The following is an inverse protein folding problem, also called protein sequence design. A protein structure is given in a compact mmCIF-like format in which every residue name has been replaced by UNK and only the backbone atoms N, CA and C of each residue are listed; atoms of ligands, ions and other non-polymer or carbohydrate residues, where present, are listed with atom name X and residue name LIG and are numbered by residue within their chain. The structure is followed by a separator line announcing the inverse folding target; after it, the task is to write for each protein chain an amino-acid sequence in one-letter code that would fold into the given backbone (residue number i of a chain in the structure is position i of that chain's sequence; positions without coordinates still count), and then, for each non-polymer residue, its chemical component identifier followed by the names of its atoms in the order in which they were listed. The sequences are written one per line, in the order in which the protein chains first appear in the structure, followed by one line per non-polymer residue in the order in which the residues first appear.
data_IF_820129609773
#
_entry.id   IF_820129609773
#
_cell.length_a   1.000
_cell.length_b   1.000
_cell.length_c   1.000
_cell.angle_alpha   90.00
_cell.angle_beta   90.00
_cell.angle_gamma   90.00
#
_symmetry.space_group_name_H-M   'P 1'
#
loop_
_entity.id
_entity.type
_entity.pdbx_description
1 polymer ?
#
# COMPACT_ATOMS: atom_id res chain seq x y z
N UNK A 1 -5.70 2.22 0.12
CA UNK A 1 -4.40 2.48 -0.73
C UNK A 1 -3.29 2.56 0.55
N UNK A 2 -2.96 2.87 2.39
CA UNK A 2 -2.22 2.43 3.23
C UNK A 2 -1.71 1.20 3.50
N UNK A 3 -2.76 0.33 3.54
CA UNK A 3 -3.10 -1.19 3.75
C UNK A 3 -2.23 -1.66 3.09
N UNK A 4 -2.39 -1.53 1.29
CA UNK A 4 -1.78 -1.68 0.28
C UNK A 4 -0.27 -1.62 0.25
N UNK A 5 -0.17 -0.49 0.63
CA UNK A 5 1.52 0.28 0.20
C UNK A 5 2.14 -0.55 1.38
N UNK A 6 1.82 -0.89 2.61
CA UNK A 6 2.57 -1.79 3.77
C UNK A 6 2.60 -3.19 3.14
N UNK A 7 1.35 -3.50 2.53
CA UNK A 7 1.54 -5.16 1.82
C UNK A 7 2.75 -5.43 0.40
N UNK A 8 2.66 -3.92 0.18
CA UNK A 8 3.57 -4.20 -1.07
C UNK A 8 5.12 -3.89 -1.25
N UNK A 9 5.73 -4.11 0.19
CA UNK A 9 7.14 -4.16 0.65
C UNK A 9 7.85 -5.76 0.15
N UNK A 10 8.55 -5.45 -0.67
CA UNK A 10 9.04 -6.78 -1.30
C UNK A 10 9.95 -7.64 -0.06
N UNK A 11 10.62 -6.31 0.95
CA UNK A 11 11.55 -6.69 2.00
C UNK A 11 10.43 -7.00 3.61
N UNK A 12 9.93 -8.52 3.88
CA UNK A 12 10.07 -8.31 5.14
C UNK A 12 8.29 -8.05 5.78
N UNK A 13 7.47 -8.68 4.71
CA UNK A 13 5.94 -7.56 5.51
C UNK A 13 6.30 -6.18 6.01
N UNK A 14 7.11 -5.40 5.96
CA UNK A 14 7.08 -4.13 7.16
C UNK A 14 8.07 -3.15 6.50
N UNK A 15 7.32 -1.93 6.64
CA UNK A 15 7.83 -0.43 6.28
C UNK A 15 7.63 0.22 7.34
N UNK A 16 8.78 1.53 7.02
CA UNK A 16 9.22 2.58 7.93
C UNK A 16 7.80 3.45 7.97
N UNK A 17 7.29 4.87 8.72
CA UNK A 17 6.56 5.48 8.52
C UNK A 17 6.94 6.28 7.80
N UNK A 18 8.19 6.64 7.48
CA UNK A 18 9.21 7.02 6.53
C UNK A 18 9.12 6.84 4.93
N UNK A 19 8.68 5.24 4.22
CA UNK A 19 8.51 4.41 3.25
C UNK A 19 7.17 4.90 3.31
N UNK A 20 6.23 4.80 4.24
CA UNK A 20 4.86 4.58 4.09
C UNK A 20 4.51 6.32 3.14
N UNK A 21 5.37 7.15 4.08
CA UNK A 21 4.76 8.46 3.95
C UNK A 21 5.18 9.28 2.36
N UNK A 22 5.84 8.23 1.84
CA UNK A 22 6.70 8.18 0.20
C UNK A 22 5.80 7.67 -0.41
N UNK A 23 5.62 6.65 -0.06
CA UNK A 23 4.70 5.25 -1.25
C UNK A 23 3.34 6.11 -1.29
N UNK A 24 3.18 6.64 -0.64
CA UNK A 24 1.24 7.32 -0.27
C UNK A 24 1.81 8.93 -1.14
N UNK A 25 2.82 9.86 -0.57
CA UNK A 25 3.18 10.80 -1.42
C UNK A 25 2.20 12.08 -0.36
N UNK A 26 2.68 11.47 0.92
CA UNK A 26 2.05 12.09 1.85
C UNK A 26 3.03 13.03 2.82
N UNK A 27 2.37 14.15 3.96
CA UNK A 27 3.28 14.20 4.72
C UNK A 27 3.84 13.67 5.98
N UNK A 28 5.18 13.48 6.41
CA UNK A 28 5.22 12.43 7.57
C UNK A 28 4.20 12.47 8.83
N UNK A 29 4.22 13.62 9.23
CA UNK A 29 2.65 13.78 10.65
C UNK A 29 1.87 13.09 10.10
N UNK A 30 1.15 13.13 8.29
CA UNK A 30 -0.25 12.48 8.54
C UNK A 30 -0.07 11.13 8.08
N UNK A 31 0.78 10.70 8.14
CA UNK A 31 1.97 9.46 7.70
C UNK A 31 1.62 8.60 9.23
N UNK A 32 2.03 9.35 10.07
CA UNK A 32 1.98 8.63 11.22
C UNK A 32 0.80 9.08 12.14
N UNK A 33 -0.34 9.76 12.16
CA UNK A 33 -2.03 9.86 12.55
C UNK A 33 -2.84 9.07 11.55
N UNK A 34 -2.18 8.66 9.98
CA UNK A 34 -2.50 7.47 9.66
C UNK A 34 -2.19 6.15 10.32
N UNK A 35 -0.87 6.02 10.56
CA UNK A 35 -0.66 4.84 11.38
C UNK A 35 -1.20 4.38 12.87
N UNK A 36 -1.13 5.93 13.62
CA UNK A 36 -1.61 5.92 14.86
C UNK A 36 -3.65 5.22 14.33
N UNK A 37 -4.30 5.60 13.62
CA UNK A 37 -5.46 4.89 13.53
C UNK A 37 -5.73 3.59 12.97
N UNK A 38 -4.80 3.18 12.43
CA UNK A 38 -4.89 1.59 11.89
C UNK A 38 -4.43 1.03 13.34
N UNK A 39 -3.19 1.19 14.02
CA UNK A 39 -2.86 0.55 14.83
C UNK A 39 -3.92 0.58 15.93
N UNK A 40 -4.47 1.92 16.38
CA UNK A 40 -5.86 2.00 17.20
C UNK A 40 -6.92 0.69 16.87
N UNK A 41 -6.98 0.50 15.32
CA UNK A 41 -7.73 -0.59 14.99
C UNK A 41 -7.48 -2.04 14.61
N UNK A 42 -6.27 -1.95 15.27
CA UNK A 42 -5.35 -3.78 15.33
C UNK A 42 -5.38 -4.23 14.01
N UNK A 43 -4.89 -3.10 12.93
CA UNK A 43 -4.77 -3.45 11.54
C UNK A 43 -3.32 -3.58 10.95
N UNK A 44 -2.35 -2.54 12.25
CA UNK A 44 -0.90 -2.82 12.20
C UNK A 44 -0.35 -2.75 13.69
N UNK A 45 1.01 -3.45 13.83
CA UNK A 45 2.11 -2.80 15.08
C UNK A 45 2.67 -2.25 14.37
N UNK A 46 3.55 -1.35 15.59
CA UNK A 46 4.62 -0.97 15.05
C UNK A 46 6.01 -1.63 16.13
N UNK A 47 7.31 -1.58 15.85
CA UNK A 47 7.80 -2.17 16.65
C UNK A 47 9.18 -1.19 16.09
N UNK A 48 9.92 -0.62 17.34
CA UNK A 48 11.05 0.27 17.29
C UNK A 48 12.21 -1.08 16.58
N UNK A 49 12.99 -0.23 15.51
CA UNK A 49 13.94 -0.63 15.05
C UNK A 49 15.35 -1.62 16.14
N UNK A 50 15.30 -2.65 15.82
CA UNK A 50 16.85 -3.02 16.32
C UNK A 50 17.90 -2.35 16.45
N UNK A 51 18.13 -1.74 15.12
CA UNK A 51 19.39 -1.06 15.20
C UNK A 51 19.14 0.17 15.03
N UNK A 52 18.32 1.07 14.89
CA UNK A 52 18.19 2.46 15.24
C UNK A 52 16.81 2.33 15.61
N UNK A 53 16.58 3.11 17.21
CA UNK A 53 15.47 3.07 17.92
C UNK A 53 14.41 4.38 17.16
N UNK A 54 15.13 5.19 16.55
CA UNK A 54 14.41 6.24 15.25
C UNK A 54 13.81 5.75 14.36
N UNK A 55 13.78 4.29 14.26
CA UNK A 55 12.99 3.68 12.35
C UNK A 55 12.13 3.36 13.57
N UNK A 56 10.88 3.19 13.17
CA UNK A 56 9.63 2.73 13.28
C UNK A 56 8.81 2.01 12.39
N UNK A 57 8.57 0.33 12.46
CA UNK A 57 8.33 -0.81 11.46
C UNK A 57 7.12 -0.63 11.79
N UNK A 58 6.55 -1.07 10.90
CA UNK A 58 5.11 -0.87 10.48
C UNK A 58 4.94 -2.44 9.79
N UNK A 59 3.96 -3.12 10.95
CA UNK A 59 3.67 -4.72 9.96
C UNK A 59 2.18 -4.98 9.82
N UNK A 60 1.30 -5.64 8.89
CA UNK A 60 -0.04 -5.58 9.22
C UNK A 60 -0.19 -6.67 10.03
N UNK A 61 -1.24 -6.76 11.03
CA UNK A 61 -1.38 -7.54 11.61
C UNK A 61 -2.44 -8.82 11.25
N UNK A 62 -2.63 -10.21 11.73
CA UNK A 62 -3.83 -11.32 10.91
C UNK A 62 -4.89 -10.51 10.60
N UNK A 63 -5.84 -9.51 11.42
CA UNK A 63 -6.63 -8.73 10.64
C UNK A 63 -6.39 -7.93 10.08
N UNK A 64 -5.43 -6.90 9.93
CA UNK A 64 -5.05 -6.04 8.81
C UNK A 64 -4.85 -6.85 7.30
N UNK A 65 -4.03 -8.28 7.68
CA UNK A 65 -4.02 -8.92 5.83
C UNK A 65 -5.56 -9.39 5.73
N UNK A 66 -6.50 -10.03 6.37
CA UNK A 66 -8.13 -10.03 5.83
C UNK A 66 -8.56 -9.12 5.55
N UNK A 67 -8.25 -7.78 5.95
CA UNK A 67 -8.94 -6.43 5.27
C UNK A 67 -8.10 -6.09 3.96
N UNK A 68 -6.62 -6.46 3.99
CA UNK A 68 -6.14 -6.57 2.92
C UNK A 68 -6.57 -7.59 1.68
N UNK A 69 -6.89 -8.67 1.93
CA UNK A 69 -7.80 -9.20 1.08
C UNK A 69 -8.77 -9.38 0.34
N UNK A 70 -9.80 -8.59 1.50
CA UNK A 70 -11.16 -8.09 1.22
C UNK A 70 -10.99 -7.05 -0.25
N UNK A 71 -10.11 -5.69 0.45
CA UNK A 71 -9.82 -4.94 -0.39
C UNK A 71 -9.05 -5.23 -1.92
N UNK A 72 -8.38 -6.27 -1.73
CA UNK A 72 -7.52 -6.51 -2.91
C UNK A 72 -8.17 -7.14 -3.95
N UNK A 73 -9.60 -8.19 -3.34
CA UNK A 73 -10.14 -8.54 -3.92
C UNK A 73 -11.08 -7.62 -4.70
N UNK A 74 -11.45 -6.51 -4.01
CA UNK A 74 -12.10 -5.64 -4.72
C UNK A 74 -11.49 -4.39 -5.92
N UNK A 75 -10.39 -4.44 -5.58
CA UNK A 75 -9.30 -3.66 -6.41
C UNK A 75 -9.18 -4.41 -7.92
N UNK A 76 -8.55 -5.66 -7.80
CA UNK A 76 -8.10 -6.24 -8.86
C UNK A 76 -9.74 -6.58 -9.68
N UNK A 77 -11.01 -6.58 -9.22
CA UNK A 77 -12.07 -6.37 -9.47
C UNK A 77 -12.71 -4.91 -10.68
N UNK A 78 -12.26 -4.27 -10.12
CA UNK A 78 -12.39 -2.80 -10.29
C UNK A 78 -11.05 -2.78 -11.91
N UNK A 79 -9.66 -3.40 -11.50
CA UNK A 79 -8.65 -3.55 -12.60
C UNK A 79 -9.17 -3.98 -13.37
N UNK A 80 -9.25 -5.11 -13.44
CA UNK A 80 -10.07 -6.24 -14.76
C UNK A 80 -11.61 -5.34 -15.55
N UNK A 81 -12.17 -4.55 -14.62
CA UNK A 81 -13.02 -3.90 -15.74
C UNK A 81 -12.75 -2.43 -16.24
N UNK A 82 -11.27 -2.15 -15.55
CA UNK A 82 -10.89 -0.70 -15.98
C UNK A 82 -10.39 -0.78 -17.34
N UNK A 83 -8.69 -1.65 -17.23
CA UNK A 83 -8.08 -2.09 -17.96
C UNK A 83 -8.40 -2.67 -19.28
N UNK A 84 -9.19 -3.04 -19.52
CA UNK A 84 -9.16 -3.05 -21.12
C UNK A 84 -9.69 -1.78 -21.59
N UNK A 85 -10.37 -0.84 -20.95
CA UNK A 85 -11.02 0.83 -21.48
C UNK A 85 -9.47 1.26 -21.26
N UNK A 86 -8.73 1.33 -20.79
CA UNK A 86 -7.25 2.12 -20.58
C UNK A 86 -6.52 1.62 -21.71
N UNK A 87 -6.25 0.26 -22.04
CA UNK A 87 -5.56 -0.09 -23.25
C UNK A 87 -5.83 0.70 -24.45
N UNK A 88 -7.32 0.47 -24.61
CA UNK A 88 -8.03 1.11 -26.04
C UNK A 88 -7.66 2.49 -26.27
N UNK A 89 -7.64 2.75 -25.00
CA UNK A 89 -7.11 4.48 -24.99
C UNK A 89 -5.84 4.85 -24.96
N UNK A 90 -5.12 3.78 -24.63
CA UNK A 90 -3.60 4.05 -24.74
C UNK A 90 -3.29 3.98 -26.28
N UNK A 91 -3.70 2.84 -26.36
CA UNK A 91 -3.53 2.69 -27.86
C UNK A 91 -3.49 3.83 -28.93
N UNK A 92 -4.79 4.29 -28.95
CA UNK A 92 -5.32 4.89 -29.24
C UNK A 92 -4.16 6.26 -29.25
N UNK A 93 -3.52 6.84 -28.52
CA UNK A 93 -2.54 7.94 -28.16
C UNK A 93 -1.27 7.70 -28.34
N UNK A 94 -0.86 6.23 -28.02
CA UNK A 94 0.58 5.76 -28.61
C UNK A 94 0.70 5.54 -30.14
N UNK A 95 -0.03 5.08 -30.69
CA UNK A 95 0.05 4.66 -32.02
C UNK A 95 0.30 3.20 -32.39
N UNK A 96 1.00 2.52 -30.94
CA UNK A 96 1.71 1.31 -30.63
C UNK A 96 1.07 0.44 -29.83
N UNK A 97 1.33 -1.06 -30.28
CA UNK A 97 0.40 -2.13 -29.60
C UNK A 97 1.36 -1.75 -28.05
N UNK A 98 1.23 -1.50 -27.29
CA UNK A 98 2.27 -1.50 -25.42
C UNK A 98 2.43 -2.64 -24.84
N UNK A 99 1.22 -3.82 -25.69
CA UNK A 99 2.41 -4.75 -24.87
C UNK A 99 1.87 -6.34 -25.68
N UNK A 100 2.87 -6.33 -26.45
CA UNK A 100 2.39 -8.25 -26.77
C UNK A 100 3.81 -8.46 -26.02
#
# INVERSE_FOLDING_TARGET
QAILAIAGSPDQDQITVSELAEHLQIRHHSAVGLVDRLAAQDLVTREPGEADKREVYISLTPQGKDILAQLSAAHRQELRRIGPQLHLLLEQLTGEDVLS
#
